data_IF_117965159099
#
_entry.id   IF_117965159099
#
_cell.length_a   1.000
_cell.length_b   1.000
_cell.length_c   1.000
_cell.angle_alpha   90.00
_cell.angle_beta   90.00
_cell.angle_gamma   90.00
#
_symmetry.space_group_name_H-M   'P 1'
#
loop_
_entity.id
_entity.type
_entity.pdbx_description
1 polymer ?
#
# COMPACT_ATOMS: atom_id res chain seq x y z
N UNK A 1 18.21 -53.48 43.83
CA UNK A 1 18.74 -54.34 42.56
C UNK A 1 18.73 -53.48 41.53
N UNK A 2 19.66 -53.13 41.06
CA UNK A 2 20.15 -52.69 39.83
C UNK A 2 18.48 -51.59 38.70
N UNK A 3 18.51 -50.26 38.94
CA UNK A 3 18.76 -49.28 38.28
C UNK A 3 19.49 -49.55 36.83
N UNK A 4 18.57 -48.59 35.58
CA UNK A 4 19.44 -47.96 34.37
C UNK A 4 18.22 -47.09 34.19
N UNK A 5 19.29 -45.75 34.03
CA UNK A 5 18.34 -45.06 33.71
C UNK A 5 18.70 -44.38 32.28
N UNK A 6 17.69 -44.62 31.60
CA UNK A 6 17.80 -43.65 30.36
C UNK A 6 17.71 -41.97 30.35
N UNK A 7 18.31 -40.96 29.81
CA UNK A 7 17.96 -39.88 29.51
C UNK A 7 17.58 -39.88 28.08
N UNK A 8 16.59 -38.97 27.65
CA UNK A 8 16.43 -38.84 26.21
C UNK A 8 17.33 -37.01 25.78
N UNK A 9 17.79 -37.76 24.53
CA UNK A 9 18.50 -36.84 24.12
C UNK A 9 17.69 -35.12 23.37
N UNK A 10 18.39 -34.23 23.63
CA UNK A 10 17.20 -32.85 22.96
C UNK A 10 17.65 -33.22 22.05
N UNK A 11 16.65 -33.14 20.95
CA UNK A 11 16.74 -32.96 19.62
C UNK A 11 16.42 -31.54 19.35
N UNK A 12 17.56 -30.70 18.51
CA UNK A 12 17.88 -29.20 18.50
C UNK A 12 16.57 -28.99 17.50
N UNK A 13 16.04 -28.16 17.65
CA UNK A 13 14.69 -27.37 16.83
C UNK A 13 15.74 -26.77 15.48
N UNK A 14 15.41 -27.28 14.26
CA UNK A 14 16.02 -26.63 13.22
C UNK A 14 14.51 -25.70 12.74
N UNK A 15 14.76 -24.35 13.27
CA UNK A 15 14.50 -23.16 12.92
C UNK A 15 14.19 -22.64 11.33
N UNK A 16 13.27 -23.33 10.83
CA UNK A 16 12.74 -22.80 9.13
C UNK A 16 13.07 -21.86 8.58
N UNK A 17 14.53 -21.19 8.41
CA UNK A 17 14.73 -20.25 7.48
C UNK A 17 13.49 -20.91 6.21
N UNK A 18 12.49 -19.72 6.13
CA UNK A 18 12.00 -19.20 4.39
C UNK A 18 13.18 -19.28 3.77
N UNK A 19 13.95 -19.76 3.24
CA UNK A 19 14.89 -19.72 2.11
C UNK A 19 14.26 -18.45 1.34
N UNK A 20 14.53 -17.25 0.71
CA UNK A 20 14.21 -16.38 -0.06
C UNK A 20 14.45 -17.38 -1.64
N UNK A 21 13.92 -18.02 -1.89
CA UNK A 21 14.23 -18.30 -3.54
C UNK A 21 14.45 -17.42 -3.78
N UNK A 22 14.60 -16.52 -4.94
CA UNK A 22 15.60 -15.64 -5.79
C UNK A 22 14.15 -16.66 -7.27
N UNK A 23 13.00 -15.37 -7.53
CA UNK A 23 12.72 -15.37 -8.17
C UNK A 23 13.11 -15.51 -9.97
N UNK A 24 13.02 -17.04 -10.26
CA UNK A 24 13.91 -17.00 -11.45
C UNK A 24 13.27 -16.33 -12.48
N UNK A 25 14.38 -15.51 -13.17
CA UNK A 25 14.19 -14.29 -14.56
C UNK A 25 13.00 -14.86 -15.33
N UNK A 26 12.22 -14.90 -15.81
CA UNK A 26 11.25 -15.62 -16.56
C UNK A 26 9.65 -15.91 -16.15
N UNK A 27 8.89 -14.64 -15.96
CA UNK A 27 7.54 -15.79 -15.84
C UNK A 27 7.34 -16.23 -17.76
N UNK A 28 7.97 -17.28 -17.68
CA UNK A 28 7.59 -18.27 -18.75
C UNK A 28 6.44 -17.89 -19.46
N UNK A 29 5.89 -17.38 -19.85
CA UNK A 29 4.63 -17.47 -20.42
C UNK A 29 3.82 -19.32 -20.34
N UNK A 30 2.62 -19.79 -20.42
CA UNK A 30 1.80 -20.50 -20.86
C UNK A 30 2.33 -21.14 -22.08
N UNK A 31 2.60 -22.69 -22.40
CA UNK A 31 2.71 -22.41 -23.72
C UNK A 31 1.89 -22.94 -24.57
N UNK A 32 2.04 -21.63 -25.19
CA UNK A 32 1.32 -21.46 -26.71
C UNK A 32 0.82 -20.22 -26.96
N UNK A 33 1.84 -18.73 -26.36
CA UNK A 33 1.77 -17.47 -26.47
C UNK A 33 3.32 -17.37 -27.26
N UNK A 34 3.16 -17.12 -28.20
CA UNK A 34 4.47 -16.58 -28.69
C UNK A 34 4.71 -15.02 -28.20
N UNK A 35 5.13 -14.45 -26.94
CA UNK A 35 5.51 -13.03 -27.45
C UNK A 35 6.55 -12.69 -28.38
N UNK A 36 5.73 -11.99 -29.38
CA UNK A 36 6.55 -10.84 -30.57
C UNK A 36 7.69 -10.17 -29.20
N UNK A 37 8.52 -10.23 -29.72
CA UNK A 37 9.60 -9.41 -28.71
C UNK A 37 8.91 -7.67 -29.41
N UNK A 38 8.45 -6.99 -28.25
CA UNK A 38 7.96 -5.67 -28.56
C UNK A 38 8.89 -4.24 -29.22
N UNK A 39 9.03 -4.05 -30.45
CA UNK A 39 9.39 -2.87 -31.02
C UNK A 39 10.55 -2.14 -30.19
N UNK A 40 12.02 -2.61 -30.63
CA UNK A 40 12.39 -1.51 -29.79
C UNK A 40 12.14 0.10 -29.88
N UNK A 41 11.38 0.69 -28.96
CA UNK A 41 10.97 1.80 -29.19
C UNK A 41 11.72 3.07 -29.33
N UNK A 42 12.79 2.98 -30.61
CA UNK A 42 13.53 4.10 -30.45
C UNK A 42 12.63 5.78 -30.55
N UNK A 43 12.93 6.16 -29.04
CA UNK A 43 12.34 7.27 -29.05
C UNK A 43 12.93 8.36 -30.37
N UNK A 44 12.93 9.22 -31.06
CA UNK A 44 12.96 10.23 -31.98
C UNK A 44 12.93 11.03 -30.61
N UNK A 45 14.37 12.15 -31.08
CA UNK A 45 13.75 13.49 -30.21
C UNK A 45 12.82 13.78 -30.41
N UNK A 46 12.28 14.54 -29.74
CA UNK A 46 11.42 15.47 -30.05
C UNK A 46 11.27 16.42 -30.73
N UNK A 47 10.91 16.92 -32.10
CA UNK A 47 11.33 18.17 -32.96
C UNK A 47 10.83 19.17 -32.08
N UNK A 48 11.32 20.13 -31.43
CA UNK A 48 11.48 21.17 -30.93
C UNK A 48 10.81 22.08 -31.80
N UNK A 49 10.95 22.14 -32.77
CA UNK A 49 10.29 22.88 -34.54
C UNK A 49 8.88 23.70 -34.32
N UNK A 50 8.21 22.67 -33.42
CA UNK A 50 6.51 22.83 -33.49
C UNK A 50 5.78 23.72 -32.50
N UNK A 51 6.72 24.10 -31.37
CA UNK A 51 6.05 24.58 -29.91
C UNK A 51 5.29 25.74 -30.57
N UNK A 52 4.48 25.87 -31.80
CA UNK A 52 3.29 27.46 -31.46
C UNK A 52 2.12 27.12 -31.22
N UNK A 53 1.54 26.58 -29.56
CA UNK A 53 -0.06 26.66 -29.30
C UNK A 53 0.27 25.46 -28.35
N UNK A 54 0.64 24.57 -27.69
CA UNK A 54 0.35 23.57 -26.70
C UNK A 54 0.89 24.39 -25.62
N UNK A 55 -0.69 23.92 -25.07
CA UNK A 55 -0.73 24.61 -23.52
C UNK A 55 0.59 23.82 -22.74
N UNK A 56 1.22 24.64 -21.74
CA UNK A 56 2.07 23.85 -20.78
C UNK A 56 1.37 22.54 -20.16
N UNK A 57 2.52 21.51 -20.19
CA UNK A 57 1.96 20.05 -20.03
C UNK A 57 2.02 20.49 -18.81
N UNK A 58 1.18 19.86 -17.55
CA UNK A 58 0.94 19.72 -16.21
C UNK A 58 1.78 19.10 -15.40
N UNK A 59 2.13 19.40 -14.33
CA UNK A 59 2.90 18.19 -13.56
C UNK A 59 1.55 17.45 -12.97
N UNK A 60 1.96 16.70 -12.20
CA UNK A 60 1.45 15.42 -11.32
C UNK A 60 1.62 14.66 -10.59
N UNK A 61 0.87 15.26 -9.35
CA UNK A 61 0.99 14.53 -8.29
C UNK A 61 0.01 13.29 -7.92
N UNK A 62 0.22 12.38 -7.81
CA UNK A 62 -0.57 11.31 -7.45
C UNK A 62 -0.87 10.88 -6.41
N UNK A 63 -1.43 10.90 -5.53
CA UNK A 63 -1.47 10.39 -3.82
C UNK A 63 -2.31 9.37 -3.58
N UNK A 64 -1.91 8.60 -3.38
CA UNK A 64 -3.24 7.01 -2.76
C UNK A 64 -2.27 6.78 -1.50
N UNK A 65 -3.48 6.18 -1.07
CA UNK A 65 -3.29 5.29 0.40
C UNK A 65 -4.49 4.07 0.00
N UNK A 66 -3.96 2.88 0.94
CA UNK A 66 -4.84 1.78 0.93
C UNK A 66 -5.67 1.99 2.10
N UNK A 67 -6.95 1.31 1.83
CA UNK A 67 -7.72 0.78 2.81
C UNK A 67 -8.57 2.20 3.13
N UNK A 68 -8.34 3.37 3.04
CA UNK A 68 -9.04 4.83 3.33
C UNK A 68 -10.49 4.81 3.09
N UNK A 69 -11.54 4.76 4.03
CA UNK A 69 -12.66 5.16 3.86
C UNK A 69 -13.31 6.19 2.87
N UNK A 70 -13.63 6.27 2.11
CA UNK A 70 -14.40 7.42 1.31
C UNK A 70 -15.36 8.47 1.94
N UNK A 71 -15.85 7.96 3.20
CA UNK A 71 -16.64 8.87 3.50
C UNK A 71 -15.84 9.47 4.80
N UNK A 72 -14.60 9.47 5.10
CA UNK A 72 -13.74 10.10 6.03
C UNK A 72 -13.42 11.76 5.15
N UNK A 73 -13.47 12.09 3.75
CA UNK A 73 -13.71 13.48 3.28
C UNK A 73 -14.87 13.97 3.70
N UNK A 74 -16.17 13.38 4.07
CA UNK A 74 -17.42 14.00 4.08
C UNK A 74 -17.13 15.20 4.99
N UNK A 75 -18.34 15.95 5.23
CA UNK A 75 -18.27 17.48 6.08
C UNK A 75 -18.50 16.71 7.32
N UNK A 76 -18.44 17.55 7.93
CA UNK A 76 -18.58 16.66 9.57
C UNK A 76 -18.22 15.08 9.85
N UNK A 77 -17.32 14.37 9.49
CA UNK A 77 -16.20 13.64 9.80
C UNK A 77 -15.72 13.65 10.79
N UNK A 78 -15.65 12.46 11.70
CA UNK A 78 -15.04 12.64 13.14
C UNK A 78 -13.14 12.65 12.59
N UNK A 79 -12.99 12.55 11.50
CA UNK A 79 -11.22 12.25 11.48
C UNK A 79 -10.64 13.79 10.87
N UNK A 80 -9.52 13.96 11.36
CA UNK A 80 -8.88 15.00 11.63
C UNK A 80 -8.38 15.47 10.03
N UNK A 81 -8.71 15.75 8.61
CA UNK A 81 -7.32 15.80 7.59
C UNK A 81 -7.52 17.28 6.76
N UNK A 82 -6.50 18.18 8.08
CA UNK A 82 -6.91 19.68 7.62
C UNK A 82 -6.06 19.85 6.16
N UNK A 83 -5.64 19.51 5.85
CA UNK A 83 -4.60 19.48 4.72
C UNK A 83 -5.51 18.82 3.38
N UNK A 84 -6.26 17.42 3.64
CA UNK A 84 -6.79 17.61 2.88
C UNK A 84 -8.32 17.81 2.31
N UNK A 85 -8.59 18.50 3.39
CA UNK A 85 -10.15 19.38 3.43
C UNK A 85 -9.75 20.40 2.67
N UNK A 86 -8.57 21.04 2.97
CA UNK A 86 -8.11 22.16 1.68
C UNK A 86 -7.94 21.76 0.34
N UNK A 87 -7.33 20.61 -0.17
CA UNK A 87 -7.72 20.00 -1.13
C UNK A 87 -8.95 19.78 -1.85
N UNK A 88 -10.22 19.23 -0.69
CA UNK A 88 -11.39 19.50 -0.82
C UNK A 88 -11.50 20.63 -1.47
N UNK A 89 -11.45 21.82 -0.97
CA UNK A 89 -12.07 22.92 -0.89
C UNK A 89 -11.35 23.68 -1.99
N UNK A 90 -10.17 23.59 -2.60
CA UNK A 90 -9.54 24.09 -3.96
C UNK A 90 -9.93 23.37 -5.02
N UNK A 91 -10.53 21.75 -5.28
CA UNK A 91 -10.33 21.08 -5.97
C UNK A 91 -11.70 20.69 -6.48
N UNK A 92 -11.99 19.23 -6.99
CA UNK A 92 -12.83 18.74 -7.16
C UNK A 92 -13.12 17.54 -6.62
N UNK A 93 -14.16 17.11 -6.04
CA UNK A 93 -14.39 16.16 -4.87
C UNK A 93 -15.19 15.17 -5.50
N UNK A 94 -14.95 13.68 -6.26
CA UNK A 94 -15.74 13.23 -6.71
C UNK A 94 -16.73 11.77 -5.41
N UNK A 95 -17.71 12.58 -4.75
CA UNK A 95 -18.55 11.44 -4.06
C UNK A 95 -19.13 10.29 -4.27
N UNK A 96 -18.77 10.25 -5.57
CA UNK A 96 -19.32 8.49 -6.53
C UNK A 96 -18.00 8.32 -7.23
N UNK A 97 -17.07 7.78 -6.37
CA UNK A 97 -16.00 6.92 -7.30
C UNK A 97 -15.76 5.68 -6.89
N UNK A 98 -15.98 4.68 -8.09
CA UNK A 98 -15.81 3.92 -7.86
C UNK A 98 -14.43 2.87 -7.96
N UNK A 99 -14.43 1.54 -7.39
CA UNK A 99 -13.38 0.57 -8.40
C UNK A 99 -13.87 -0.53 -8.41
N UNK A 100 -12.94 -1.13 -9.91
CA UNK A 100 -13.98 -2.06 -10.29
C UNK A 100 -13.39 -3.76 -9.46
N UNK A 101 -12.74 -3.38 -8.40
CA UNK A 101 -12.69 -4.49 -7.89
C UNK A 101 -11.86 -3.58 -5.62
N UNK A 102 -12.81 -4.29 -4.84
CA UNK A 102 -12.26 -3.93 -3.62
C UNK A 102 -10.47 -4.08 -3.08
N UNK A 103 -9.83 -5.27 -3.79
CA UNK A 103 -8.94 -5.91 -3.43
C UNK A 103 -7.79 -4.95 -3.69
N UNK A 104 -6.66 -5.00 -2.63
CA UNK A 104 -5.99 -4.02 -3.38
C UNK A 104 -4.91 -4.46 -4.99
N UNK A 105 -4.91 -5.77 -5.23
CA UNK A 105 -3.80 -5.68 -5.92
C UNK A 105 -4.59 -5.82 -7.64
N UNK A 106 -6.07 -6.25 -7.15
CA UNK A 106 -6.72 -6.04 -9.01
C UNK A 106 -6.98 -4.77 -9.04
N UNK A 107 -7.26 -3.81 -7.79
CA UNK A 107 -7.87 -2.40 -8.16
C UNK A 107 -6.48 -1.51 -8.62
N UNK A 108 -5.28 -1.78 -8.17
CA UNK A 108 -4.04 -1.11 -8.54
C UNK A 108 -3.42 -1.56 -9.98
N UNK A 109 -3.81 -3.10 -10.68
CA UNK A 109 -3.81 -3.34 -11.62
C UNK A 109 -4.88 -2.30 -12.57
N UNK A 110 -5.97 -1.89 -12.10
CA UNK A 110 -6.73 -1.36 -12.85
C UNK A 110 -6.75 -0.43 -12.88
N UNK A 111 -6.15 0.59 -12.08
CA UNK A 111 -5.71 1.84 -11.56
C UNK A 111 -4.35 2.25 -12.79
N UNK A 112 -3.43 1.20 -12.68
CA UNK A 112 -1.94 1.35 -14.11
C UNK A 112 -2.58 0.96 -15.26
N UNK A 113 -3.61 0.08 -15.23
CA UNK A 113 -3.93 -0.05 -16.89
C UNK A 113 -5.03 0.38 -17.46
N UNK A 114 -6.32 0.71 -16.88
CA UNK A 114 -7.15 1.25 -17.07
C UNK A 114 -8.48 0.38 -17.35
N UNK A 115 -7.96 -0.98 -16.92
CA UNK A 115 -8.70 -2.51 -17.77
C UNK A 115 -9.23 -2.87 -16.44
N UNK A 116 -10.45 -3.57 -16.71
CA UNK A 116 -10.94 -4.44 -15.79
C UNK A 116 -10.03 -5.95 -14.95
N UNK A 117 -10.61 -6.16 -13.97
CA UNK A 117 -9.84 -7.47 -13.50
C UNK A 117 -9.51 -8.44 -14.79
N UNK A 118 -10.81 -9.23 -15.01
CA UNK A 118 -10.31 -10.29 -16.37
C UNK A 118 -9.95 -9.61 -17.38
N UNK A 119 -9.50 -9.02 -17.47
CA UNK A 119 -8.64 -8.39 -18.77
C UNK A 119 -7.27 -8.11 -18.58
N UNK A 120 -7.05 -7.56 -17.65
CA UNK A 120 -5.63 -7.45 -17.13
C UNK A 120 -4.82 -9.09 -16.11
N UNK A 121 -5.64 -9.74 -15.77
CA UNK A 121 -5.82 -10.58 -15.43
C UNK A 121 -5.08 -11.01 -13.65
N UNK A 122 -5.01 -9.80 -13.43
CA UNK A 122 -4.96 -10.08 -11.90
C UNK A 122 -5.95 -10.09 -11.03
N UNK A 123 -6.67 -11.24 -10.43
CA UNK A 123 -8.01 -11.31 -9.82
C UNK A 123 -7.68 -11.04 -8.45
N UNK A 124 -6.75 -11.80 -8.12
CA UNK A 124 -7.01 -11.37 -6.56
C UNK A 124 -5.60 -10.73 -5.80
N UNK A 125 -5.32 -11.03 -4.30
CA UNK A 125 -3.85 -10.40 -3.69
C UNK A 125 -2.95 -11.44 -3.99
N UNK A 126 -2.22 -11.03 -4.74
CA UNK A 126 -0.45 -11.35 -4.79
C UNK A 126 -0.29 -12.48 -4.77
N UNK A 127 0.11 -11.97 -3.21
CA UNK A 127 0.99 -13.09 -2.31
C UNK A 127 0.15 -14.30 -1.45
N UNK A 128 -0.92 -14.33 -2.22
CA UNK A 128 -2.26 -15.13 -1.63
C UNK A 128 -2.29 -16.68 -2.75
N UNK A 129 -1.76 -16.40 -4.17
CA UNK A 129 -2.44 -17.31 -5.44
C UNK A 129 -1.00 -17.69 -5.88
N UNK A 130 -1.70 -18.28 -7.30
CA UNK A 130 -0.20 -18.77 -7.91
C UNK A 130 -0.05 -17.94 -9.33
N UNK A 131 1.18 -18.06 -9.96
CA UNK A 131 1.85 -16.77 -10.73
C UNK A 131 0.59 -16.31 -12.14
N UNK A 132 -0.37 -17.06 -12.35
CA UNK A 132 -1.27 -17.31 -13.34
C UNK A 132 -2.01 -16.48 -12.99
N UNK A 133 -2.36 -16.11 -11.54
CA UNK A 133 -3.54 -15.21 -11.00
C UNK A 133 -3.34 -13.79 -10.55
N UNK A 134 -1.95 -13.57 -10.25
CA UNK A 134 -1.12 -12.62 -9.78
C UNK A 134 -0.39 -11.40 -11.13
N UNK A 135 0.21 -12.20 -12.00
CA UNK A 135 0.70 -11.67 -12.92
C UNK A 135 -0.12 -10.67 -14.11
N UNK A 136 0.08 -9.75 -14.78
CA UNK A 136 -0.67 -8.81 -15.70
C UNK A 136 -0.32 -9.98 -16.82
N UNK A 137 -1.64 -10.02 -17.59
CA UNK A 137 -1.89 -10.46 -19.05
C UNK A 137 -2.23 -9.79 -19.57
N UNK A 138 -1.55 -8.77 -20.29
CA UNK A 138 -1.72 -7.87 -21.05
C UNK A 138 -0.75 -6.73 -21.68
N UNK A 139 -0.25 -6.79 -22.88
CA UNK A 139 0.62 -6.20 -23.27
C UNK A 139 0.48 -4.43 -23.81
N UNK A 140 -0.70 -4.07 -22.96
CA UNK A 140 -1.26 -2.84 -23.18
C UNK A 140 -0.25 -2.21 -21.94
N UNK A 141 0.25 -0.47 -23.03
CA UNK A 141 1.26 -0.32 -21.78
C UNK A 141 0.40 0.52 -20.54
N UNK A 142 1.12 0.74 -19.07
CA UNK A 142 0.91 1.28 -18.31
C UNK A 142 0.19 2.71 -18.68
N UNK A 143 -0.23 3.90 -17.68
CA UNK A 143 -0.05 5.29 -18.48
C UNK A 143 1.02 6.00 -17.67
N UNK A 144 2.20 5.29 -16.87
CA UNK A 144 2.82 5.78 -16.86
C UNK A 144 4.24 5.87 -17.98
N UNK A 145 4.02 4.57 -18.71
CA UNK A 145 4.97 3.99 -20.19
C UNK A 145 4.69 5.44 -21.01
N UNK A 146 3.31 5.78 -20.93
CA UNK A 146 2.53 7.21 -22.14
C UNK A 146 3.28 8.25 -21.30
N UNK A 147 3.29 8.53 -20.26
CA UNK A 147 3.87 9.60 -19.86
C UNK A 147 4.73 10.00 -20.27
N UNK A 148 6.12 8.69 -19.64
CA UNK A 148 7.13 8.62 -19.91
C UNK A 148 7.65 9.17 -21.58
N UNK A 149 6.89 8.05 -22.41
CA UNK A 149 6.28 8.26 -24.15
C UNK A 149 6.68 9.85 -24.61
N UNK A 150 5.54 11.10 -23.51
CA UNK A 150 5.25 12.21 -23.72
C UNK A 150 6.09 13.21 -23.13
N UNK A 151 7.36 12.45 -22.54
CA UNK A 151 8.50 13.50 -22.07
C UNK A 151 8.31 13.92 -20.91
N UNK A 152 7.81 13.26 -19.48
CA UNK A 152 7.34 13.16 -18.72
C UNK A 152 8.70 12.35 -17.92
N UNK A 153 9.01 13.20 -16.18
CA UNK A 153 10.11 12.52 -15.72
C UNK A 153 9.15 11.70 -14.22
N UNK A 154 9.07 10.55 -14.66
CA UNK A 154 8.30 9.46 -13.53
C UNK A 154 8.87 9.14 -12.77
N UNK A 155 8.11 9.69 -11.13
CA UNK A 155 8.83 8.69 -10.22
C UNK A 155 7.86 8.14 -9.27
N UNK A 156 7.84 7.05 -8.97
CA UNK A 156 7.17 6.08 -7.71
C UNK A 156 7.54 6.02 -6.32
N UNK A 157 6.83 6.13 -5.75
CA UNK A 157 7.43 6.17 -3.99
C UNK A 157 5.98 5.13 -3.26
N UNK A 158 6.37 3.96 -2.70
CA UNK A 158 5.93 2.99 -1.46
C UNK A 158 5.18 2.00 -2.43
N UNK A 159 3.80 1.20 -1.70
CA UNK A 159 3.14 0.40 -1.75
C UNK A 159 2.88 -0.16 -3.83
N UNK A 160 3.55 -0.91 -4.43
CA UNK A 160 3.29 -1.12 -5.67
C UNK A 160 2.03 -2.48 -5.39
N UNK A 161 2.22 -3.40 -5.49
CA UNK A 161 1.42 -4.03 -5.01
C UNK A 161 0.49 -4.86 -6.26
N UNK A 162 0.86 -4.19 -7.46
CA UNK A 162 0.24 -4.53 -8.65
C UNK A 162 0.05 -5.97 -9.74
N UNK A 163 1.29 -6.44 -9.24
CA UNK A 163 1.97 -7.95 -9.56
C UNK A 163 3.46 -8.27 -8.87
N UNK A 164 3.94 -9.12 -8.32
CA UNK A 164 5.13 -9.77 -7.76
C UNK A 164 6.30 -8.70 -8.04
N UNK A 165 6.58 -8.59 -9.28
CA UNK A 165 7.76 -7.51 -9.92
C UNK A 165 7.91 -6.71 -9.04
N UNK A 166 9.38 -6.42 -8.56
CA UNK A 166 9.70 -5.06 -8.03
C UNK A 166 10.55 -4.02 -9.24
N UNK A 167 10.96 -4.71 -10.30
CA UNK A 167 11.05 -4.06 -11.54
C UNK A 167 9.82 -3.06 -12.20
N UNK A 168 9.91 -1.46 -11.55
CA UNK A 168 8.59 -1.04 -11.86
C UNK A 168 9.40 0.26 -13.02
N UNK A 169 10.70 -0.19 -13.58
CA UNK A 169 10.99 0.37 -14.74
C UNK A 169 10.22 -0.17 -16.03
N UNK A 170 10.15 -1.35 -15.80
CA UNK A 170 9.33 -2.03 -16.99
C UNK A 170 7.90 -1.80 -17.23
N UNK A 171 7.08 -0.89 -16.04
CA UNK A 171 6.63 -0.36 -16.27
C UNK A 171 6.38 1.27 -16.52
N UNK A 172 7.05 1.95 -16.43
CA UNK A 172 7.50 3.49 -17.01
C UNK A 172 8.00 4.23 -15.75
N UNK A 173 8.36 3.77 -14.40
CA UNK A 173 8.53 4.43 -13.74
C UNK A 173 10.17 4.83 -13.46
N UNK A 174 10.81 5.56 -13.98
CA UNK A 174 12.31 5.58 -14.09
C UNK A 174 13.13 6.08 -13.03
N UNK A 175 11.86 6.55 -11.94
CA UNK A 175 12.48 6.90 -10.26
C UNK A 175 11.40 6.10 -9.57
N UNK A 176 12.09 4.91 -8.64
CA UNK A 176 11.35 4.12 -7.76
C UNK A 176 11.97 3.89 -6.35
N UNK A 177 10.91 3.72 -5.59
CA UNK A 177 11.39 2.79 -4.12
C UNK A 177 10.10 2.29 -3.79
N UNK A 178 10.13 1.15 -4.15
CA UNK A 178 8.66 0.12 -3.68
C UNK A 178 8.91 -1.17 -2.35
N UNK A 179 7.62 -1.47 -2.00
CA UNK A 179 8.26 -2.14 -0.78
C UNK A 179 8.94 -3.49 -1.10
N UNK A 180 9.68 -3.78 -0.33
CA UNK A 180 10.33 -4.90 -0.66
C UNK A 180 11.71 -4.57 -1.63
N UNK A 181 11.55 -3.40 -2.33
CA UNK A 181 12.83 -2.55 -3.40
C UNK A 181 14.04 -2.44 -2.44
N UNK A 182 15.08 -2.48 -2.75
CA UNK A 182 16.17 -2.20 -1.76
C UNK A 182 16.30 -0.48 -1.65
N UNK A 183 16.09 0.10 -2.34
CA UNK A 183 16.21 1.97 -1.88
C UNK A 183 15.25 2.01 -0.78
N UNK A 184 13.65 1.25 -0.78
CA UNK A 184 13.06 2.00 0.41
C UNK A 184 13.65 0.99 1.63
N UNK A 185 14.38 -0.42 1.16
CA UNK A 185 14.61 -1.40 2.17
C UNK A 185 15.68 -0.87 2.91
N UNK A 186 16.57 0.27 2.05
CA UNK A 186 18.01 0.71 2.73
C UNK A 186 17.25 1.62 3.16
N UNK A 187 16.39 2.98 3.38
CA UNK A 187 16.16 3.52 3.99
C UNK A 187 15.18 3.40 4.98
N UNK A 188 14.21 2.23 5.12
CA UNK A 188 14.08 1.46 6.33
C UNK A 188 15.22 0.87 7.75
N UNK A 189 16.34 0.70 7.00
CA UNK A 189 17.41 0.02 7.49
C UNK A 189 17.81 1.43 8.36
N UNK A 190 18.58 2.32 7.54
CA UNK A 190 18.67 3.32 8.39
C UNK A 190 18.17 4.50 8.98
N UNK A 191 16.34 4.78 8.90
CA UNK A 191 15.66 4.45 10.29
C UNK A 191 16.02 4.01 11.24
N UNK A 192 15.93 2.58 11.44
CA UNK A 192 15.74 1.73 12.25
C UNK A 192 16.86 1.94 13.28
N UNK A 193 18.25 2.00 12.14
CA UNK A 193 19.53 1.95 12.54
C UNK A 193 19.46 3.61 13.53
N UNK A 194 18.55 4.56 13.23
CA UNK A 194 18.68 6.07 13.32
C UNK A 194 17.84 5.83 14.67
N UNK A 195 16.53 5.07 15.26
CA UNK A 195 15.98 5.05 16.24
C UNK A 195 16.47 3.68 17.36
N UNK A 196 15.98 4.30 18.76
CA UNK A 196 15.45 2.99 19.51
C UNK A 196 14.42 2.13 19.28
N UNK A 197 14.43 0.87 19.63
CA UNK A 197 13.68 0.19 19.36
C UNK A 197 12.10 0.59 19.54
N UNK A 198 11.15 0.71 18.32
CA UNK A 198 9.95 1.67 18.99
C UNK A 198 9.19 0.47 19.92
N UNK A 199 8.41 1.12 21.23
CA UNK A 199 7.68 1.25 21.82
C UNK A 199 6.09 0.82 21.60
N UNK A 200 5.29 0.43 22.52
CA UNK A 200 3.65 0.35 22.16
C UNK A 200 3.49 0.57 23.59
N UNK A 201 3.01 1.35 23.44
CA UNK A 201 1.72 2.35 24.74
C UNK A 201 0.55 1.29 24.92
N UNK A 202 0.17 1.18 23.79
CA UNK A 202 -1.28 0.41 23.71
C UNK A 202 -1.35 -0.95 22.37
N UNK A 203 -1.72 -2.00 22.30
CA UNK A 203 -1.66 -2.67 21.66
C UNK A 203 -2.79 -3.70 21.73
N UNK A 204 -3.30 -3.93 20.01
CA UNK A 204 -4.01 -5.07 20.75
C UNK A 204 -3.63 -6.20 19.31
N UNK A 205 -3.18 -7.63 19.05
CA UNK A 205 -3.62 -8.52 18.38
C UNK A 205 -4.74 -9.43 18.06
N UNK A 206 -4.86 -9.98 17.39
CA UNK A 206 -5.90 -10.82 16.48
C UNK A 206 -5.53 -12.72 17.39
N UNK A 207 -6.43 -12.85 17.42
CA UNK A 207 -5.84 -14.33 17.93
C UNK A 207 -6.73 -14.76 16.40
N UNK A 208 -5.48 -15.79 16.52
CA UNK A 208 -5.15 -16.98 14.84
C UNK A 208 -5.54 -18.53 15.32
N UNK A 209 -6.10 -18.78 14.46
CA UNK A 209 -6.20 -20.03 14.54
C UNK A 209 -4.70 -20.99 14.47
N UNK A 210 -4.74 -22.07 15.40
CA UNK A 210 -3.55 -23.02 15.88
C UNK A 210 -2.46 -22.93 14.42
N UNK A 211 -1.36 -22.72 14.53
CA UNK A 211 -0.53 -22.83 13.64
C UNK A 211 -0.73 -21.27 12.37
N UNK A 212 -1.01 -20.30 12.94
CA UNK A 212 -0.96 -19.42 12.50
C UNK A 212 -0.37 -18.25 13.22
N UNK A 213 0.35 -17.19 12.80
CA UNK A 213 1.25 -16.03 13.27
C UNK A 213 0.00 -15.05 13.96
N UNK A 214 0.01 -14.90 15.11
CA UNK A 214 -0.67 -13.72 15.76
C UNK A 214 -0.47 -12.46 15.06
N UNK A 215 -1.52 -11.49 14.27
CA UNK A 215 -1.43 -10.60 13.95
C UNK A 215 -1.87 -9.02 14.67
N UNK A 216 -1.15 -8.66 14.77
CA UNK A 216 -1.41 -7.19 15.31
C UNK A 216 -2.51 -6.76 14.66
N UNK A 217 -3.42 -5.88 15.19
CA UNK A 217 -4.90 -5.30 14.36
C UNK A 217 -4.26 -3.77 14.44
N UNK A 218 -4.18 -3.52 15.83
CA UNK A 218 -3.84 -1.67 15.76
C UNK A 218 -3.07 -1.59 17.09
N UNK A 219 -2.08 -0.36 17.12
CA UNK A 219 -1.68 -0.08 18.08
C UNK A 219 -1.07 1.52 17.77
N UNK A 220 -0.71 1.74 19.06
CA UNK A 220 0.38 3.38 19.87
C UNK A 220 1.30 3.45 19.99
N UNK A 221 2.16 3.71 18.95
CA UNK A 221 3.66 3.74 18.95
C UNK A 221 4.47 4.86 19.84
N UNK A 222 5.33 5.27 20.08
CA UNK A 222 6.34 6.03 20.06
C UNK A 222 6.98 6.75 19.05
N UNK A 223 7.50 5.64 18.08
CA UNK A 223 7.86 6.19 16.66
C UNK A 223 7.28 6.90 16.10
N UNK A 224 7.91 8.00 15.50
CA UNK A 224 7.22 9.38 15.01
C UNK A 224 7.01 9.12 13.21
N UNK A 225 6.41 9.23 12.91
CA UNK A 225 5.04 9.59 11.63
C UNK A 225 6.72 9.15 10.30
N UNK A 226 7.09 10.62 10.82
CA UNK A 226 8.47 10.45 9.56
C UNK A 226 9.44 9.80 9.84
N UNK A 227 9.57 8.79 10.69
CA UNK A 227 10.88 7.46 11.09
C UNK A 227 9.63 6.18 10.36
N UNK A 228 8.60 6.45 10.59
CA UNK A 228 7.73 4.64 9.76
C UNK A 228 7.44 5.15 8.00
N UNK A 229 6.72 3.89 8.23
CA UNK A 229 6.93 3.91 6.29
C UNK A 229 6.38 5.08 5.97
N UNK A 230 5.13 5.83 6.18
CA UNK A 230 4.85 6.41 5.61
C UNK A 230 5.70 8.10 5.40
N UNK A 231 6.59 8.58 6.36
CA UNK A 231 7.01 9.50 6.34
C UNK A 231 8.78 9.35 5.40
N UNK A 232 9.41 7.70 5.49
CA UNK A 232 10.03 7.46 4.70
C UNK A 232 10.02 7.78 2.65
N UNK A 233 8.60 7.40 2.84
CA UNK A 233 7.77 7.76 1.58
C UNK A 233 8.15 8.57 0.75
N UNK A 234 7.11 9.68 1.85
CA UNK A 234 7.36 11.00 1.73
C UNK A 234 8.53 11.89 0.99
N UNK A 235 9.48 11.62 2.03
CA UNK A 235 11.11 12.14 2.22
C UNK A 235 11.47 11.59 0.74
N UNK A 236 11.50 10.38 0.29
CA UNK A 236 11.75 9.57 -1.22
C UNK A 236 10.83 10.16 -2.14
N UNK A 237 9.54 10.58 -2.06
CA UNK A 237 8.87 11.70 -2.98
C UNK A 237 9.16 13.02 -3.41
N UNK A 238 9.62 13.78 -1.92
CA UNK A 238 10.46 14.72 -2.17
C UNK A 238 11.53 15.29 -2.52
N UNK A 239 12.90 13.94 -2.51
CA UNK A 239 13.84 14.04 -2.88
C UNK A 239 14.18 13.69 -4.37
N UNK A 240 12.86 13.58 -4.69
CA UNK A 240 12.35 13.44 -6.58
C UNK A 240 11.85 14.87 -6.99
N UNK A 241 10.69 14.90 -6.63
CA UNK A 241 10.53 16.41 -6.75
C UNK A 241 12.07 17.58 -6.26
N UNK A 242 12.69 17.64 -5.48
CA UNK A 242 13.47 18.46 -5.89
C UNK A 242 14.51 18.36 -6.96
N UNK A 243 14.75 16.82 -7.13
CA UNK A 243 15.83 16.77 -8.39
C UNK A 243 14.78 17.12 -9.36
N UNK A 244 13.35 17.19 -9.54
CA UNK A 244 12.67 17.35 -10.95
C UNK A 244 11.99 18.66 -11.15
N UNK A 245 12.20 19.68 -10.30
CA UNK A 245 11.44 21.01 -10.22
C UNK A 245 12.65 22.07 -11.08
N UNK A 246 13.83 21.75 -10.64
CA UNK A 246 14.66 22.54 -11.73
C UNK A 246 14.74 22.53 -13.20
N UNK A 247 14.46 21.10 -13.64
CA UNK A 247 14.37 20.86 -14.99
C UNK A 247 13.45 21.22 -16.07
N UNK A 248 12.52 21.58 -16.09
CA UNK A 248 11.75 22.54 -16.72
C UNK A 248 11.07 21.39 -17.31
N UNK A 249 10.95 20.37 -17.15
CA UNK A 249 10.34 18.97 -17.66
C UNK A 249 9.05 18.83 -16.97
N UNK A 250 7.88 18.12 -17.44
CA UNK A 250 6.76 17.98 -16.96
C UNK A 250 7.44 16.44 -15.74
N UNK A 251 6.79 16.41 -14.53
CA UNK A 251 6.98 15.34 -13.88
C UNK A 251 5.56 14.92 -13.17
N UNK A 252 5.62 13.67 -13.41
CA UNK A 252 4.51 13.03 -12.68
C UNK A 252 5.23 12.11 -11.52
N UNK A 253 4.81 12.29 -10.08
CA UNK A 253 5.22 11.78 -9.02
C UNK A 253 3.78 10.86 -8.09
N UNK A 254 4.08 9.79 -8.19
CA UNK A 254 3.08 8.88 -7.60
C UNK A 254 3.81 8.32 -6.19
N UNK A 255 2.81 8.76 -5.15
CA UNK A 255 3.43 8.52 -3.54
C UNK A 255 2.26 7.60 -3.27
N UNK A 256 2.38 6.36 -2.21
CA UNK A 256 1.41 5.39 -2.57
C UNK A 256 1.83 4.87 -0.92
N UNK A 257 1.18 5.18 -0.02
CA UNK A 257 0.90 5.10 1.02
C UNK A 257 0.39 3.27 1.36
N UNK A 258 1.31 2.72 2.24
CA UNK A 258 0.32 1.54 3.08
C UNK A 258 -0.55 2.09 3.86
N UNK A 259 -0.69 2.53 4.80
CA UNK A 259 -1.56 3.24 5.53
C UNK A 259 -2.96 3.70 5.13
N UNK A 260 -4.26 3.81 5.72
CA UNK A 260 -3.94 3.03 6.98
C UNK A 260 -4.78 1.97 6.81
N UNK A 261 -4.03 0.85 6.40
CA UNK A 261 -4.20 -0.02 5.97
C UNK A 261 -3.32 -1.02 6.91
N UNK A 262 -4.29 -1.88 7.99
CA UNK A 262 -3.89 -2.80 8.94
C UNK A 262 -2.64 -3.63 8.72
N UNK A 263 -1.79 -3.83 9.86
CA UNK A 263 -2.31 -2.98 11.55
C UNK A 263 -2.36 -1.15 11.26
N UNK A 264 -3.78 -1.19 12.17
CA UNK A 264 -3.70 0.73 12.49
C UNK A 264 -2.57 1.23 13.41
N UNK A 265 -1.62 1.38 13.13
CA UNK A 265 -0.25 1.87 13.73
C UNK A 265 0.07 3.43 13.61
N UNK A 266 -0.04 4.03 14.42
CA UNK A 266 -0.29 5.59 14.86
C UNK A 266 0.62 6.36 16.24
N UNK A 267 0.95 7.08 15.97
CA UNK A 267 2.05 7.90 16.96
C UNK A 267 0.72 7.96 18.33
N UNK A 268 1.45 8.50 19.87
CA UNK A 268 0.60 8.90 20.39
C UNK A 268 -0.25 10.05 20.02
N UNK A 269 0.27 11.16 19.78
CA UNK A 269 -0.38 12.49 19.69
C UNK A 269 -1.12 12.33 18.78
N UNK A 270 -1.19 11.64 17.62
CA UNK A 270 -2.37 11.49 16.54
C UNK A 270 -3.63 11.11 17.47
N UNK A 271 -3.51 9.89 18.25
CA UNK A 271 -4.68 9.21 18.72
C UNK A 271 -4.98 10.11 19.92
N UNK A 272 -4.17 10.69 20.30
CA UNK A 272 -4.75 11.76 22.08
C UNK A 272 -6.33 12.70 21.34
N UNK A 273 -6.12 12.39 19.94
CA UNK A 273 -7.32 12.99 19.41
C UNK A 273 -8.58 12.68 19.02
N UNK A 274 -8.48 12.16 19.33
CA UNK A 274 -9.58 10.53 18.98
C UNK A 274 -9.98 9.90 20.71
N UNK A 275 -10.94 10.74 21.27
CA UNK A 275 -11.70 9.85 22.85
C UNK A 275 -12.18 8.37 22.06
N UNK A 276 -11.75 7.32 22.74
CA UNK A 276 -12.11 6.10 22.36
C UNK A 276 -13.05 5.41 22.72
N UNK A 277 -13.54 6.63 23.97
CA UNK A 277 -14.86 5.96 24.66
C UNK A 277 -16.20 6.77 24.20
N UNK A 278 -16.03 7.99 23.23
CA UNK A 278 -16.73 8.27 22.81
C UNK A 278 -17.28 8.40 21.36
N UNK A 279 -15.90 7.40 20.20
CA UNK A 279 -16.31 7.63 19.04
C UNK A 279 -17.52 6.50 18.96
N UNK A 280 -18.36 6.93 18.34
CA UNK A 280 -19.22 5.74 17.14
C UNK A 280 -18.84 4.66 16.54
N UNK A 281 -19.47 3.62 16.97
CA UNK A 281 -19.57 1.84 16.70
C UNK A 281 -20.20 2.04 15.00
N UNK A 282 -19.46 1.42 14.18
CA UNK A 282 -20.16 1.42 13.21
C UNK A 282 -21.60 0.69 12.78
N UNK A 283 -22.63 1.04 12.38
CA UNK A 283 -23.99 0.46 12.36
C UNK A 283 -23.92 -1.28 12.05
N UNK A 284 -23.40 -1.61 11.17
CA UNK A 284 -22.20 -2.83 11.00
C UNK A 284 -22.12 -3.63 11.70
N UNK A 285 -21.61 -3.30 13.30
CA UNK A 285 -21.58 -3.92 14.41
C UNK A 285 -22.26 -4.94 14.59
N UNK A 286 -23.51 -4.68 14.73
CA UNK A 286 -24.93 -5.04 15.39
C UNK A 286 -25.74 -6.34 14.56
N UNK A 287 -25.20 -5.68 13.08
CA UNK A 287 -25.75 -6.69 11.71
C UNK A 287 -25.31 -8.33 12.27
N UNK A 288 -26.40 -9.23 12.48
CA UNK A 288 -26.44 -10.47 12.62
C UNK A 288 -25.88 -11.11 11.40
N UNK A 289 -25.96 -10.63 10.25
CA UNK A 289 -25.91 -11.37 8.56
C UNK A 289 -26.72 -12.57 8.17
N UNK A 290 -27.71 -12.50 8.95
CA UNK A 290 -28.51 -13.29 8.40
C UNK A 290 -28.91 -12.59 6.95
N UNK A 291 -28.99 -14.14 6.36
CA UNK A 291 -29.09 -14.14 5.09
C UNK A 291 -28.07 -13.74 3.94
N UNK A 292 -26.50 -13.31 4.70
CA UNK A 292 -25.74 -12.79 3.88
C UNK A 292 -25.14 -14.08 3.41
N UNK A 293 -23.90 -14.11 2.51
CA UNK A 293 -23.17 -14.89 1.97
C UNK A 293 -21.97 -15.07 3.26
N UNK A 294 -21.88 -16.66 3.17
CA UNK A 294 -21.39 -17.39 4.38
C UNK A 294 -19.82 -16.74 4.53
N UNK A 295 -19.36 -15.95 3.92
CA UNK A 295 -18.22 -15.18 3.82
C UNK A 295 -17.63 -13.75 5.00
N UNK A 296 -18.91 -13.49 4.94
CA UNK A 296 -19.41 -12.26 6.18
C UNK A 296 -19.37 -13.16 7.68
N UNK A 297 -19.56 -14.01 7.67
CA UNK A 297 -20.19 -14.89 8.76
C UNK A 297 -18.61 -15.39 9.51
N UNK A 298 -17.88 -15.84 8.26
CA UNK A 298 -16.55 -16.23 8.50
C UNK A 298 -15.58 -15.12 8.73
N UNK A 299 -15.64 -13.95 8.24
CA UNK A 299 -15.15 -12.33 8.45
C UNK A 299 -15.16 -12.42 9.84
N UNK A 300 -16.90 -11.92 10.27
CA UNK A 300 -17.38 -11.83 11.85
C UNK A 300 -16.35 -12.58 12.64
N UNK A 301 -16.35 -13.78 12.37
CA UNK A 301 -16.03 -14.69 13.49
C UNK A 301 -14.07 -14.43 13.66
N UNK A 302 -13.66 -13.49 13.18
CA UNK A 302 -12.04 -12.83 13.95
C UNK A 302 -12.27 -11.88 14.76
N UNK A 303 -13.59 -11.54 14.70
CA UNK A 303 -13.62 -10.09 15.19
C UNK A 303 -14.86 -10.02 16.48
N UNK A 304 -15.28 -11.45 16.60
CA UNK A 304 -16.29 -11.60 17.58
C UNK A 304 -15.99 -11.38 19.07
N UNK A 305 -14.74 -11.69 19.62
CA UNK A 305 -13.98 -11.50 21.24
C UNK A 305 -13.92 -10.30 21.17
N UNK A 306 -13.73 -8.83 20.03
CA UNK A 306 -13.57 -7.72 20.57
C UNK A 306 -14.52 -7.65 21.10
N UNK A 307 -14.21 -6.59 22.41
CA UNK A 307 -15.31 -5.85 22.89
C UNK A 307 -15.47 -4.59 22.53
N UNK A 308 -16.65 -3.66 22.51
CA UNK A 308 -16.67 -2.28 22.12
C UNK A 308 -15.51 -1.25 22.43
N UNK A 309 -15.04 -1.31 23.82
CA UNK A 309 -13.72 -0.45 23.75
C UNK A 309 -12.61 -0.81 23.15
N UNK A 310 -12.62 -2.14 22.60
CA UNK A 310 -11.38 -2.32 21.76
C UNK A 310 -11.58 -1.69 20.24
N UNK A 311 -12.86 -2.29 20.04
CA UNK A 311 -13.07 -1.79 18.51
C UNK A 311 -13.25 -0.39 18.22
N UNK A 312 -13.39 0.25 19.12
CA UNK A 312 -13.40 2.47 19.55
C UNK A 312 -11.72 2.88 19.51
N UNK A 313 -10.78 1.31 20.05
CA UNK A 313 -9.45 1.94 19.94
C UNK A 313 -9.04 1.46 18.65
N UNK A 314 -9.86 0.56 18.11
CA UNK A 314 -9.36 -0.06 16.76
C UNK A 314 -9.20 1.64 15.63
N UNK A 315 -10.93 2.11 15.87
CA UNK A 315 -11.05 2.61 15.18
C UNK A 315 -10.29 4.31 15.51
N UNK A 316 -10.20 4.36 16.64
CA UNK A 316 -8.92 5.74 17.09
C UNK A 316 -7.58 5.68 16.50
N UNK A 317 -7.24 4.26 15.96
CA UNK A 317 -5.97 4.11 15.72
C UNK A 317 -5.85 4.18 13.88
N UNK A 318 -6.77 3.76 13.32
CA UNK A 318 -7.19 4.08 12.05
C UNK A 318 -7.55 5.50 11.64
N UNK A 319 -8.20 6.41 12.16
CA UNK A 319 -8.17 7.90 12.26
C UNK A 319 -7.10 8.46 12.55
N UNK A 320 -6.45 8.28 13.35
CA UNK A 320 -5.64 9.13 13.66
C UNK A 320 -4.31 8.61 12.37
N UNK A 321 -4.00 7.09 12.13
CA UNK A 321 -3.05 6.95 11.20
C UNK A 321 -3.43 7.67 10.05
N UNK A 322 -4.98 8.71 9.24
CA UNK A 322 -5.28 9.18 8.83
C UNK A 322 -4.97 10.13 8.66
N UNK A 323 -5.28 10.71 10.25
CA UNK A 323 -4.04 12.26 10.61
C UNK A 323 -3.15 12.57 10.15
N UNK A 324 -1.84 11.50 10.21
CA UNK A 324 -0.66 11.73 10.25
C UNK A 324 -0.41 11.53 8.81
N UNK A 325 -1.22 10.53 7.78
CA UNK A 325 -0.92 10.58 6.49
C UNK A 325 -1.55 11.94 6.06
N UNK A 326 -2.59 12.96 6.36
CA UNK A 326 -2.65 13.93 6.44
C UNK A 326 -1.65 15.49 6.73
N UNK A 327 -0.68 14.99 7.69
CA UNK A 327 -0.25 15.72 7.92
C UNK A 327 1.38 15.64 7.07
N UNK A 328 1.48 14.05 6.37
CA UNK A 328 2.46 13.63 5.31
C UNK A 328 2.26 14.52 4.10
N UNK A 329 0.83 14.60 3.66
CA UNK A 329 0.88 14.90 2.24
C UNK A 329 0.58 16.70 2.54
N UNK A 330 0.29 17.47 3.26
CA UNK A 330 0.68 18.82 3.71
C UNK A 330 1.42 19.64 3.45
#
# INVERSE_FOLDING_TARGET
MSSASSTPETSSSENGRISSRSCPSACRAAPGWRSSPLPAFRSRPPDHSRRRGMMPRPNILFLMVDQMQGEVLDSGHVCHTPNLDRLVQRGVRFSRAYTPNAICSPARASLMTGLLPHNHGVLTVIHTVDDDQCCLRTAKPHWAQRLGTAGYRTGYFGKWHVERTRRLDLFGWQTFACEGGNRLRQAEEEARAACESATFSLEMALDQPPGYQSQRLYGVTDSPPEQRGMGLRTRLAMDFLEGALPGGEPWCCFVSMQEPHDPFICGGEAFERYDADTLPLSPSCDDDLEGRPGIYRKAARVFAHMSDRQRREAAACYYASITEIDQQFG
#
